data_IF_814658538982
#
_entry.id   IF_814658538982
#
_cell.length_a   1.000
_cell.length_b   1.000
_cell.length_c   1.000
_cell.angle_alpha   90.00
_cell.angle_beta   90.00
_cell.angle_gamma   90.00
#
_symmetry.space_group_name_H-M   'P 1'
#
loop_
_entity.id
_entity.type
_entity.pdbx_description
1 polymer ?
#
# COMPACT_ATOMS: atom_id res chain seq x y z
N UNK A 1 12.88 4.58 1.90
CA UNK A 1 11.61 5.30 1.60
C UNK A 1 10.67 5.33 0.72
N UNK A 2 11.75 5.23 -0.63
CA UNK A 2 10.74 4.64 -2.12
C UNK A 2 9.67 3.63 -1.90
N UNK A 3 10.02 2.78 -1.65
CA UNK A 3 9.44 1.15 -1.41
C UNK A 3 7.98 1.28 -0.54
N UNK A 4 8.20 2.52 0.26
CA UNK A 4 7.04 2.46 1.18
C UNK A 4 6.07 3.40 0.85
N UNK A 5 6.57 4.34 -0.44
CA UNK A 5 6.08 5.74 -1.22
C UNK A 5 5.22 4.41 -1.93
N UNK A 6 6.34 4.05 -2.76
CA UNK A 6 5.55 2.95 -3.84
C UNK A 6 4.18 2.38 -3.11
N UNK A 7 4.08 1.56 -1.60
CA UNK A 7 3.22 0.95 -1.23
C UNK A 7 2.35 1.36 -1.23
N UNK A 8 2.22 2.83 -0.80
CA UNK A 8 1.62 4.02 -0.86
C UNK A 8 0.25 4.13 -2.03
N UNK A 9 1.26 4.72 -3.15
CA UNK A 9 0.31 4.91 -4.35
C UNK A 9 0.07 3.94 -5.20
N UNK A 10 0.36 2.52 -4.82
CA UNK A 10 -0.19 1.11 -5.25
C UNK A 10 -1.56 0.90 -4.60
N UNK A 11 -1.84 1.10 -3.36
CA UNK A 11 -2.80 1.48 -2.17
C UNK A 11 -4.03 2.42 -2.78
N UNK A 12 -3.43 3.98 -2.64
CA UNK A 12 -4.52 4.84 -3.36
C UNK A 12 -5.05 4.97 -4.95
N UNK A 13 -4.25 4.26 -5.42
CA UNK A 13 -4.57 3.89 -6.81
C UNK A 13 -5.97 2.86 -6.58
N UNK A 14 -5.89 1.80 -5.91
CA UNK A 14 -7.33 1.05 -5.79
C UNK A 14 -8.46 1.68 -5.17
N UNK A 15 -7.90 2.80 -4.13
CA UNK A 15 -9.17 3.56 -3.69
C UNK A 15 -9.72 4.65 -4.36
N UNK A 16 -8.72 5.46 -4.89
CA UNK A 16 -8.81 6.39 -5.20
C UNK A 16 -8.99 7.07 -6.59
N UNK A 17 -10.03 7.64 -7.24
CA UNK A 17 -10.06 7.22 -8.44
C UNK A 17 -9.24 8.52 -8.72
N UNK A 18 -8.77 9.51 -8.04
CA UNK A 18 -7.96 10.71 -8.96
C UNK A 18 -7.03 10.08 -8.71
N UNK A 19 -6.19 9.14 -8.21
CA UNK A 19 -4.94 8.46 -8.24
C UNK A 19 -4.81 7.54 -9.60
N UNK A 20 -6.09 6.92 -9.47
CA UNK A 20 -6.05 5.77 -10.50
C UNK A 20 -6.19 6.51 -11.59
N UNK A 21 -6.83 7.78 -12.14
CA UNK A 21 -6.78 8.48 -13.78
C UNK A 21 -4.84 9.22 -13.63
N UNK A 22 -4.50 9.55 -12.33
CA UNK A 22 -3.33 10.46 -12.48
C UNK A 22 -1.97 9.05 -12.94
N UNK A 23 -2.06 7.95 -12.47
CA UNK A 23 -1.48 6.19 -12.80
C UNK A 23 -2.16 5.50 -12.79
N UNK A 24 -2.98 5.25 -14.48
CA UNK A 24 -3.44 4.25 -14.94
C UNK A 24 -2.73 2.90 -15.10
N UNK A 25 -1.68 3.17 -15.43
CA UNK A 25 -0.50 1.46 -15.59
C UNK A 25 0.78 1.61 -14.73
N UNK A 26 1.11 0.68 -14.41
CA UNK A 26 2.51 0.75 -13.63
C UNK A 26 3.57 1.65 -14.26
N UNK A 27 3.45 1.61 -15.59
CA UNK A 27 4.57 2.51 -16.29
C UNK A 27 4.60 3.77 -16.08
N UNK A 28 3.48 4.32 -15.74
CA UNK A 28 3.46 5.58 -15.30
C UNK A 28 4.06 5.70 -13.86
N UNK A 29 4.63 4.62 -13.26
CA UNK A 29 5.11 4.83 -11.74
C UNK A 29 6.56 4.21 -12.12
N UNK A 30 6.89 3.59 -12.91
CA UNK A 30 8.51 3.61 -13.18
C UNK A 30 9.38 4.49 -13.34
N UNK A 31 9.17 6.04 -13.98
CA UNK A 31 10.12 6.90 -14.34
C UNK A 31 9.85 7.56 -12.46
N UNK A 32 9.03 7.42 -11.54
CA UNK A 32 9.02 7.87 -10.31
C UNK A 32 9.64 7.62 -9.38
N UNK A 33 8.96 6.20 -9.57
CA UNK A 33 8.81 5.15 -7.86
C UNK A 33 9.53 3.80 -8.42
N UNK A 34 9.45 3.38 -9.06
CA UNK A 34 9.55 1.81 -9.37
C UNK A 34 10.69 1.43 -10.59
N UNK A 35 11.56 0.47 -10.61
CA UNK A 35 12.41 -0.02 -11.78
C UNK A 35 11.38 -0.73 -12.61
N UNK A 36 12.30 -0.87 -14.03
CA UNK A 36 11.50 -1.78 -15.18
C UNK A 36 11.36 -3.24 -14.50
N UNK A 37 12.80 -3.54 -14.07
CA UNK A 37 12.65 -5.13 -12.94
C UNK A 37 11.83 -4.91 -12.05
N UNK A 38 11.71 -3.88 -11.45
CA UNK A 38 10.38 -4.51 -9.92
C UNK A 38 9.31 -4.33 -10.89
N UNK A 39 8.96 -3.60 -11.59
CA UNK A 39 7.39 -3.75 -12.54
C UNK A 39 7.05 -5.06 -13.11
N UNK A 40 8.50 -5.48 -13.74
CA UNK A 40 7.98 -7.24 -13.84
C UNK A 40 7.93 -8.23 -13.33
N UNK A 41 8.38 -7.93 -11.42
CA UNK A 41 8.04 -8.81 -10.93
C UNK A 41 6.60 -8.32 -10.45
N UNK A 42 6.24 -7.23 -10.33
CA UNK A 42 4.80 -6.85 -10.20
C UNK A 42 3.89 -7.42 -10.63
N UNK A 43 4.17 -7.59 -12.14
CA UNK A 43 3.16 -8.03 -13.56
C UNK A 43 3.85 -9.37 -12.96
N UNK A 44 3.98 -10.15 -12.77
CA UNK A 44 4.48 -11.69 -12.74
C UNK A 44 4.04 -12.27 -11.85
N UNK A 45 3.30 -11.37 -10.77
CA UNK A 45 2.50 -11.78 -9.41
C UNK A 45 0.89 -12.39 -9.54
N UNK A 46 0.48 -13.78 -9.67
CA UNK A 46 -0.46 -14.37 -9.71
C UNK A 46 -1.65 -13.22 -9.02
N UNK A 47 -1.01 -12.64 -7.44
CA UNK A 47 -1.94 -11.86 -6.73
C UNK A 47 -2.40 -10.63 -7.10
N UNK A 48 -3.29 -10.48 -7.81
CA UNK A 48 -3.96 -9.01 -8.08
C UNK A 48 -3.52 -7.92 -7.07
N UNK A 49 -3.27 -8.15 -5.72
CA UNK A 49 -3.33 -6.77 -4.53
C UNK A 49 -1.33 -6.93 -4.37
N UNK A 50 -1.11 -6.21 -5.08
CA UNK A 50 0.36 -6.42 -5.25
C UNK A 50 1.05 -5.02 -4.04
N UNK A 51 0.68 -4.31 -3.15
CA UNK A 51 0.71 -3.67 -2.72
C UNK A 51 2.11 -3.90 -1.43
N UNK A 52 1.52 -5.12 -1.21
CA UNK A 52 2.67 -5.21 -0.14
C UNK A 52 4.10 -5.62 -0.45
N UNK A 53 3.51 -6.20 -1.75
CA UNK A 53 5.72 -6.28 -2.63
C UNK A 53 6.80 -5.22 -1.89
N UNK A 54 6.48 -4.20 -2.34
CA UNK A 54 7.42 -3.06 -1.61
C UNK A 54 7.38 -2.84 -0.44
N UNK A 55 6.43 -3.14 0.71
CA UNK A 55 6.45 -3.35 1.81
C UNK A 55 7.78 -4.01 2.41
N UNK A 56 7.59 -5.79 1.36
CA UNK A 56 8.42 -6.92 1.58
C UNK A 56 9.92 -6.24 1.37
N UNK A 57 10.19 -5.98 -0.02
CA UNK A 57 11.39 -5.22 -0.63
C UNK A 57 12.17 -4.58 0.55
N UNK A 58 11.31 -3.35 1.31
CA UNK A 58 11.60 -2.43 2.44
C UNK A 58 12.12 -3.41 3.60
N UNK A 59 11.77 -4.30 4.06
CA UNK A 59 11.92 -4.83 5.01
C UNK A 59 13.15 -6.10 4.55
N UNK A 60 13.12 -6.62 3.66
CA UNK A 60 14.31 -7.43 2.68
C UNK A 60 15.60 -6.42 2.74
N UNK A 61 15.80 -4.89 2.40
CA UNK A 61 16.55 -4.01 2.67
C UNK A 61 16.85 -3.80 4.04
N UNK A 62 16.13 -3.38 5.28
CA UNK A 62 16.45 -3.51 6.59
C UNK A 62 17.47 -4.92 6.96
N UNK A 63 16.54 -5.91 6.69
CA UNK A 63 17.48 -7.08 7.59
C UNK A 63 19.02 -7.26 7.11
N UNK A 64 19.06 -6.56 5.49
CA UNK A 64 20.51 -7.11 5.04
C UNK A 64 21.54 -5.37 5.80
N UNK A 65 20.76 -4.55 6.13
CA UNK A 65 21.17 -3.74 6.57
C UNK A 65 21.73 -3.96 8.23
N UNK A 66 21.02 -4.89 8.75
CA UNK A 66 21.16 -5.42 10.13
C UNK A 66 22.36 -6.18 10.01
N UNK A 67 21.87 -7.43 9.14
CA UNK A 67 23.26 -8.29 8.94
C UNK A 67 24.40 -8.01 8.96
N UNK A 68 24.92 -6.47 8.06
CA UNK A 68 26.13 -6.29 7.92
C UNK A 68 26.50 -4.70 9.25
N UNK A 69 25.64 -5.23 9.72
CA UNK A 69 25.70 -4.27 11.31
C UNK A 69 26.08 -3.01 11.57
N UNK A 70 25.53 -2.43 10.12
CA UNK A 70 24.89 -1.08 10.23
C UNK A 70 23.83 -0.66 10.95
N UNK A 71 23.08 -1.15 11.85
CA UNK A 71 22.09 -0.89 12.72
C UNK A 71 22.19 -1.75 13.54
N UNK A 72 22.15 -1.01 15.04
CA UNK A 72 22.05 -1.84 16.50
C UNK A 72 20.71 -2.82 16.32
N UNK A 73 20.55 -3.64 17.52
CA UNK A 73 19.37 -4.25 17.41
C UNK A 73 18.04 -3.78 17.87
N UNK A 74 18.33 -2.05 18.91
CA UNK A 74 16.91 -1.51 19.47
C UNK A 74 16.46 -0.85 18.24
N UNK A 75 17.38 -0.18 17.46
CA UNK A 75 16.76 0.50 16.22
C UNK A 75 16.08 -0.35 15.41
N UNK A 76 17.07 -1.51 14.95
CA UNK A 76 16.25 -2.74 14.10
C UNK A 76 14.90 -2.75 14.44
N UNK A 77 14.46 -3.02 15.86
CA UNK A 77 13.51 -3.40 16.17
C UNK A 77 11.97 -2.21 16.47
N UNK A 78 13.16 -1.28 16.67
CA UNK A 78 12.24 0.15 16.02
C UNK A 78 11.49 0.02 15.27
N UNK A 79 12.28 -0.40 14.06
CA UNK A 79 12.06 0.01 12.54
C UNK A 79 11.26 -0.83 12.44
N UNK A 80 10.90 -2.35 12.64
CA UNK A 80 10.68 -2.89 12.35
C UNK A 80 9.06 -2.85 12.66
N UNK A 81 8.51 -2.37 14.01
CA UNK A 81 7.26 -2.07 14.33
C UNK A 81 7.12 -0.51 14.02
N UNK A 82 7.58 -0.37 13.23
CA UNK A 82 7.03 1.44 12.42
C UNK A 82 6.78 0.89 11.53
N UNK A 83 7.51 0.11 10.60
CA UNK A 83 6.69 -1.40 9.20
C UNK A 83 5.97 -1.65 9.13
N UNK A 84 5.44 -2.80 10.60
CA UNK A 84 4.27 -3.21 10.89
C UNK A 84 2.97 -2.35 10.84
N UNK A 85 2.98 -1.35 12.17
CA UNK A 85 2.43 -0.53 12.24
C UNK A 85 1.83 0.49 10.47
N UNK A 86 2.93 0.67 9.93
CA UNK A 86 2.62 1.43 8.74
C UNK A 86 1.72 0.37 7.64
N UNK A 87 2.10 -0.53 7.39
CA UNK A 87 1.37 -1.99 6.85
C UNK A 87 -0.50 -1.93 7.54
N UNK A 88 -0.33 -2.20 8.98
CA UNK A 88 -1.79 -1.27 9.29
C UNK A 88 -2.16 -0.91 9.09
N UNK A 89 -1.78 0.67 9.11
CA UNK A 89 -2.34 1.51 8.28
C UNK A 89 -3.08 1.53 6.98
N UNK A 90 -2.19 1.17 5.92
CA UNK A 90 -2.54 0.97 4.81
C UNK A 90 -3.60 -0.46 4.46
N UNK A 91 -3.61 -1.61 5.23
CA UNK A 91 -4.90 -2.78 5.30
C UNK A 91 -5.95 -1.67 5.68
N UNK A 92 -6.09 -1.11 6.87
CA UNK A 92 -6.86 -0.84 7.30
C UNK A 92 -7.53 0.34 5.88
N UNK A 93 -6.74 1.16 5.55
CA UNK A 93 -7.43 2.35 3.93
C UNK A 93 -8.62 1.34 2.87
N UNK A 94 -7.24 -0.43 3.08
CA UNK A 94 -8.36 -1.33 1.87
C UNK A 94 -9.73 -1.95 2.80
N UNK A 95 -9.71 -1.83 3.83
CA UNK A 95 -10.76 -1.71 4.67
C UNK A 95 -11.58 -1.50 4.65
N UNK A 96 -11.53 0.17 4.47
CA UNK A 96 -12.92 0.26 4.66
C UNK A 96 -13.32 0.86 2.86
N UNK A 97 -12.48 0.92 2.02
CA UNK A 97 -12.75 0.46 0.95
C UNK A 97 -13.23 -0.42 0.22
N UNK A 98 -13.22 -1.59 1.13
CA UNK A 98 -14.16 -2.93 0.66
C UNK A 98 -15.18 -3.01 1.85
N UNK A 99 -15.05 -3.07 2.73
CA UNK A 99 -16.45 -2.38 3.90
C UNK A 99 -17.20 -1.32 3.48
N UNK A 100 -18.22 -1.16 2.69
CA UNK A 100 -19.02 -0.13 2.99
C UNK A 100 -19.93 -0.13 3.74
N UNK A 101 -20.57 1.29 4.49
CA UNK A 101 -22.00 1.10 5.28
C UNK A 101 -22.90 0.59 4.49
N UNK A 102 -23.71 -0.66 4.86
CA UNK A 102 -24.50 -1.29 4.43
C UNK A 102 -25.40 -0.18 3.58
N UNK A 103 -26.09 -0.45 2.43
CA UNK A 103 -26.92 -0.24 1.67
C UNK A 103 -28.27 0.64 1.81
N UNK A 104 -28.75 -0.61 3.05
CA UNK A 104 -29.92 -0.74 3.49
C UNK A 104 -29.54 0.35 4.35
N UNK A 105 -29.05 1.17 5.02
CA UNK A 105 -28.81 2.33 5.93
C UNK A 105 -28.90 3.91 5.60
N UNK A 106 -28.17 3.50 3.94
CA UNK A 106 -28.53 5.11 2.99
C UNK A 106 -28.99 4.67 2.41
N UNK A 107 -30.14 3.82 1.73
CA UNK A 107 -31.61 3.87 1.80
C UNK A 107 -32.65 4.07 2.71
N UNK A 108 -32.61 3.87 3.55
CA UNK A 108 -33.32 4.60 4.77
C UNK A 108 -33.42 6.08 5.40
N UNK A 109 -32.56 6.38 5.23
CA UNK A 109 -32.21 7.73 6.15
C UNK A 109 -32.72 8.78 4.75
N UNK A 110 -32.16 8.13 3.04
CA UNK A 110 -32.74 8.84 2.48
C UNK A 110 -34.59 9.19 2.27
N UNK A 111 -35.19 7.90 2.10
CA UNK A 111 -36.40 7.70 2.39
C UNK A 111 -37.43 8.63 3.54
N UNK A 112 -36.38 8.80 4.75
CA UNK A 112 -37.02 9.49 5.88
C UNK A 112 -36.79 10.80 5.93
N UNK A 113 -35.68 11.32 4.92
CA UNK A 113 -35.51 12.72 5.04
C UNK A 113 -36.85 13.43 3.73
N UNK A 114 -37.58 12.30 2.68
CA UNK A 114 -38.16 12.94 1.44
C UNK A 114 -40.10 12.77 2.34
N UNK A 115 -39.96 12.74 3.47
CA UNK A 115 -41.40 12.97 4.73
C UNK A 115 -41.19 13.73 5.28
#
# INVERSE_FOLDING_TARGET
MRYFMLSYVLVFRDISERIRRRFPTYNHLVPALMTEAEKVRIENEDIKRVYWMPIEWGVQLLKKCYSRGQIDEHHFAILCQTITKYREMEHNLLSFDWVNVPLVYTQLKAALTKT
#
